data_IF_559164093398
#
_entry.id   IF_559164093398
#
_cell.length_a   1.000
_cell.length_b   1.000
_cell.length_c   1.000
_cell.angle_alpha   90.00
_cell.angle_beta   90.00
_cell.angle_gamma   90.00
#
_symmetry.space_group_name_H-M   'P 1'
#
loop_
_entity.id
_entity.type
_entity.pdbx_description
1 polymer ?
#
# COMPACT_ATOMS: atom_id res chain seq x y z
N UNK A 1 -15.28 2.96 -3.04
CA UNK A 1 -14.77 1.93 -2.24
C UNK A 1 -13.98 1.73 -1.03
N UNK A 2 -13.38 0.73 -0.86
CA UNK A 2 -12.88 0.30 1.01
C UNK A 2 -11.72 -0.42 1.14
N UNK A 3 -11.18 0.32 2.38
CA UNK A 3 -10.11 -0.56 2.29
C UNK A 3 -10.17 -1.42 4.22
N UNK A 4 -9.57 -2.50 3.95
CA UNK A 4 -9.10 -3.27 4.85
C UNK A 4 -8.80 -2.04 6.65
N UNK A 5 -9.46 -2.55 7.62
CA UNK A 5 -8.56 -1.95 8.80
C UNK A 5 -7.51 -2.60 9.51
N UNK A 6 -6.86 -3.41 8.55
CA UNK A 6 -5.39 -3.92 8.52
C UNK A 6 -4.61 -3.29 7.86
N UNK A 7 -5.10 -2.59 6.70
CA UNK A 7 -4.10 -1.78 5.86
C UNK A 7 -4.23 -0.07 6.28
N UNK A 8 -4.91 0.28 7.50
CA UNK A 8 -5.47 1.41 7.67
C UNK A 8 -4.95 1.75 8.98
N UNK A 9 -4.15 1.01 9.56
CA UNK A 9 -4.09 0.73 11.03
C UNK A 9 -2.74 1.16 10.96
N UNK A 10 -1.61 0.84 9.82
CA UNK A 10 -0.28 1.16 9.41
C UNK A 10 0.36 2.24 9.24
N UNK A 11 -1.12 3.49 9.21
CA UNK A 11 -1.01 4.67 8.73
C UNK A 11 -0.73 5.36 10.51
N UNK A 12 -1.43 5.37 11.44
CA UNK A 12 -0.88 6.08 12.72
C UNK A 12 -0.18 5.55 13.03
N UNK A 13 0.20 3.92 12.65
CA UNK A 13 1.45 3.32 13.07
C UNK A 13 2.95 4.09 12.79
N UNK A 14 2.78 3.71 11.68
CA UNK A 14 4.07 5.01 10.57
C UNK A 14 4.80 5.95 11.57
N UNK A 15 3.56 7.33 11.98
CA UNK A 15 3.56 8.71 12.34
C UNK A 15 3.64 8.10 13.88
N UNK A 16 3.12 7.04 14.57
CA UNK A 16 4.21 6.98 15.96
C UNK A 16 5.11 7.02 16.13
N UNK A 17 5.37 5.68 15.19
CA UNK A 17 7.01 4.82 15.07
C UNK A 17 7.87 6.06 14.75
N UNK A 18 7.26 6.84 13.66
CA UNK A 18 8.43 7.60 13.23
C UNK A 18 9.24 8.69 13.14
N UNK A 19 7.91 9.59 13.84
CA UNK A 19 7.28 10.81 13.73
C UNK A 19 6.93 11.26 15.39
N UNK A 20 7.31 10.60 16.47
CA UNK A 20 6.38 10.19 17.80
C UNK A 20 5.65 11.96 18.58
N UNK A 21 6.72 12.68 18.60
CA UNK A 21 6.48 13.84 18.81
C UNK A 21 5.41 14.78 17.78
N UNK A 22 5.25 14.28 16.48
CA UNK A 22 4.23 14.90 15.80
C UNK A 22 2.88 14.24 14.90
N UNK A 23 2.68 13.49 16.03
CA UNK A 23 1.28 12.33 16.37
C UNK A 23 -0.24 13.59 16.41
N UNK A 24 -0.21 14.07 17.42
CA UNK A 24 -1.48 14.64 17.47
C UNK A 24 -1.30 15.86 17.04
N UNK A 25 -0.11 16.57 16.33
CA UNK A 25 -0.25 17.25 14.87
C UNK A 25 -0.70 16.88 14.08
N UNK A 26 -0.41 15.65 13.56
CA UNK A 26 -0.93 15.06 12.27
C UNK A 26 -2.56 14.18 12.90
N UNK A 27 -2.76 13.80 14.19
CA UNK A 27 -4.19 13.17 14.17
C UNK A 27 -5.15 14.88 14.37
N UNK A 28 -4.86 16.01 14.65
CA UNK A 28 -4.98 17.50 14.46
C UNK A 28 -5.14 17.98 13.16
N UNK A 29 -4.11 17.59 11.97
CA UNK A 29 -4.69 17.92 10.66
C UNK A 29 -5.96 17.56 10.12
N UNK A 30 -6.49 16.18 10.84
CA UNK A 30 -7.05 15.68 9.78
C UNK A 30 -8.60 15.99 9.71
N UNK A 31 -9.36 15.82 9.04
CA UNK A 31 -10.93 15.78 9.02
C UNK A 31 -11.50 14.89 10.12
N UNK A 32 -12.90 15.60 10.13
CA UNK A 32 -13.44 14.93 11.69
C UNK A 32 -13.57 13.45 11.18
N UNK A 33 -13.85 12.91 9.77
CA UNK A 33 -14.05 11.30 9.36
C UNK A 33 -12.80 11.10 9.78
N UNK A 34 -11.53 11.52 9.15
CA UNK A 34 -10.20 10.94 9.11
C UNK A 34 -9.82 10.46 11.00
N UNK A 35 -10.17 11.23 11.64
CA UNK A 35 -9.89 11.69 13.14
C UNK A 35 -10.44 10.54 13.59
N UNK A 36 -11.87 10.35 13.42
CA UNK A 36 -12.48 9.25 14.14
C UNK A 36 -12.29 7.87 13.63
N UNK A 37 -11.16 7.54 12.29
CA UNK A 37 -11.10 6.21 11.95
C UNK A 37 -9.43 5.89 13.06
N UNK A 38 -8.75 7.17 12.75
CA UNK A 38 -7.45 6.82 12.97
C UNK A 38 -7.16 6.88 14.43
N UNK A 39 -7.64 7.18 15.42
CA UNK A 39 -7.94 7.16 16.79
C UNK A 39 -7.48 6.07 16.94
N UNK A 40 -8.91 4.64 16.79
CA UNK A 40 -9.20 3.55 17.15
C UNK A 40 -9.33 2.72 15.92
N UNK A 41 -8.25 2.47 15.08
CA UNK A 41 -8.69 1.36 13.72
C UNK A 41 -9.06 -0.22 14.06
N UNK A 42 -10.21 -0.46 13.96
CA UNK A 42 -10.36 -1.99 14.09
C UNK A 42 -10.26 -2.28 13.23
N UNK A 43 -9.18 -3.76 13.11
CA UNK A 43 -8.33 -4.46 11.98
C UNK A 43 -9.47 -5.29 11.16
N UNK A 44 -10.48 -5.63 11.66
CA UNK A 44 -11.68 -6.60 11.34
C UNK A 44 -12.79 -5.72 10.26
N UNK A 45 -12.57 -4.50 10.38
CA UNK A 45 -13.78 -3.42 9.96
C UNK A 45 -13.31 -3.25 8.17
N UNK A 46 -13.95 -2.87 7.35
CA UNK A 46 -13.52 -2.02 6.09
C UNK A 46 -14.34 -0.54 6.37
N UNK A 47 -13.16 0.39 6.25
CA UNK A 47 -13.29 1.61 6.04
C UNK A 47 -13.76 2.22 4.42
N UNK A 48 -14.55 3.39 4.06
CA UNK A 48 -14.32 4.17 3.27
C UNK A 48 -12.86 4.25 3.16
N UNK A 49 -12.54 4.59 1.39
CA UNK A 49 -10.83 4.26 1.36
C UNK A 49 -10.08 5.90 1.11
N UNK A 50 -11.38 7.09 1.12
CA UNK A 50 -10.87 8.20 1.56
C UNK A 50 -10.19 8.76 2.44
N UNK A 51 -11.31 8.79 3.98
CA UNK A 51 -10.81 9.23 5.29
C UNK A 51 -10.14 8.22 5.66
N UNK A 52 -10.38 7.07 5.34
CA UNK A 52 -9.08 6.12 5.91
C UNK A 52 -7.63 5.83 5.63
N UNK A 53 -7.58 5.88 4.01
CA UNK A 53 -6.48 5.92 3.86
C UNK A 53 -5.84 7.11 3.11
N UNK A 54 -6.45 7.72 2.14
CA UNK A 54 -5.86 8.88 1.36
C UNK A 54 -5.53 10.06 1.73
N UNK A 55 -6.81 10.47 2.74
CA UNK A 55 -6.43 12.00 3.49
C UNK A 55 -5.66 11.61 4.65
N UNK A 56 -5.20 10.82 5.57
CA UNK A 56 -4.48 10.15 6.23
C UNK A 56 -2.97 10.61 5.77
N UNK A 57 -3.02 9.71 4.25
CA UNK A 57 -1.48 9.82 3.74
C UNK A 57 -1.11 10.67 3.59
N UNK A 58 -2.16 11.20 3.07
CA UNK A 58 -1.88 12.59 2.37
C UNK A 58 -1.27 13.68 2.89
N UNK A 59 -2.15 13.90 4.41
CA UNK A 59 -1.13 14.54 5.82
C UNK A 59 0.21 13.79 6.16
N UNK A 60 0.27 12.87 6.17
CA UNK A 60 1.86 12.37 6.45
C UNK A 60 2.74 12.98 5.55
N UNK A 61 2.78 12.81 3.82
CA UNK A 61 3.05 13.39 3.29
C UNK A 61 3.30 14.83 3.02
N UNK A 62 2.27 15.47 3.45
CA UNK A 62 2.29 17.13 3.54
C UNK A 62 3.56 17.41 4.95
N UNK A 63 3.45 16.87 5.81
CA UNK A 63 3.80 17.19 7.25
C UNK A 63 5.28 16.88 7.02
N UNK A 64 5.44 15.60 6.48
CA UNK A 64 6.67 15.24 6.45
C UNK A 64 7.84 14.59 5.55
N UNK A 65 7.10 14.76 4.47
CA UNK A 65 8.15 14.60 2.85
C UNK A 65 7.91 15.93 2.16
N UNK A 66 8.18 17.05 2.42
CA UNK A 66 7.38 18.15 1.94
C UNK A 66 6.93 18.03 0.54
N UNK A 67 5.57 17.28 0.82
CA UNK A 67 4.39 17.41 -0.43
C UNK A 67 5.02 16.66 -1.07
N UNK A 68 6.27 15.76 -1.09
CA UNK A 68 6.55 14.71 -2.46
C UNK A 68 5.23 13.56 -2.14
N UNK A 69 4.44 13.06 -2.74
CA UNK A 69 3.14 12.03 -2.72
C UNK A 69 4.00 10.63 -3.33
N UNK A 70 4.81 10.65 -4.54
CA UNK A 70 5.95 9.78 -4.77
C UNK A 70 6.49 9.03 -3.45
N UNK A 71 7.50 9.99 -3.37
CA UNK A 71 8.31 9.56 -1.73
C UNK A 71 7.58 8.85 -0.58
N UNK A 72 6.70 10.22 -0.34
CA UNK A 72 6.17 9.74 1.12
C UNK A 72 5.17 8.72 1.18
N UNK A 73 4.27 8.44 0.21
CA UNK A 73 3.51 7.48 0.04
C UNK A 73 3.89 6.08 -0.22
N UNK A 74 4.95 6.11 -0.93
CA UNK A 74 5.96 4.74 -1.10
C UNK A 74 6.69 4.47 -0.04
N UNK A 75 6.94 5.00 0.97
CA UNK A 75 7.56 5.00 2.05
C UNK A 75 6.57 4.00 3.10
N UNK A 76 5.50 5.05 3.51
CA UNK A 76 3.99 4.31 4.07
C UNK A 76 3.82 2.89 3.38
N UNK A 77 3.83 2.60 2.23
CA UNK A 77 4.02 1.11 1.59
C UNK A 77 4.70 0.16 2.04
N UNK A 78 5.93 0.65 1.65
CA UNK A 78 7.59 -0.22 2.38
C UNK A 78 7.05 -0.49 4.08
N UNK A 79 6.71 0.40 4.81
CA UNK A 79 6.27 0.43 5.79
C UNK A 79 5.18 -0.43 6.64
N UNK A 80 4.20 -0.50 5.49
CA UNK A 80 3.04 -1.26 5.84
C UNK A 80 3.36 -2.63 5.45
N UNK A 81 4.34 -2.93 4.63
CA UNK A 81 4.29 -4.20 4.33
C UNK A 81 5.17 -4.87 5.19
N UNK A 82 6.52 -4.45 6.12
CA UNK A 82 6.98 -4.76 7.29
C UNK A 82 6.22 -4.85 8.37
N UNK A 83 5.18 -4.75 8.49
CA UNK A 83 4.17 -4.13 9.34
C UNK A 83 3.49 -5.07 9.37
N UNK A 84 2.88 -5.33 8.19
CA UNK A 84 1.64 -6.66 7.73
C UNK A 84 2.92 -8.00 7.20
N UNK A 85 3.89 -8.30 7.21
CA UNK A 85 4.45 -9.37 6.59
C UNK A 85 5.73 -9.69 7.97
N UNK A 86 6.22 -9.07 8.75
CA UNK A 86 6.77 -9.52 10.25
C UNK A 86 6.05 -10.11 11.21
N UNK A 87 4.48 -10.60 11.17
CA UNK A 87 4.03 -11.18 12.06
C UNK A 87 3.73 -12.54 11.60
N UNK A 88 2.46 -13.30 12.27
CA UNK A 88 2.65 -14.58 12.05
C UNK A 88 2.42 -15.16 10.47
N UNK A 89 2.03 -14.37 9.15
CA UNK A 89 2.80 -14.69 7.64
C UNK A 89 4.05 -14.38 7.53
N UNK A 90 4.92 -14.34 7.98
CA UNK A 90 6.65 -14.01 8.18
C UNK A 90 6.92 -15.58 7.34
N UNK A 91 6.54 -16.89 8.09
CA UNK A 91 6.68 -17.84 7.83
C UNK A 91 6.61 -18.26 6.63
N UNK A 92 4.86 -17.86 6.45
CA UNK A 92 4.02 -17.88 4.69
C UNK A 92 5.55 -17.33 3.53
N UNK A 93 5.13 -16.38 3.88
CA UNK A 93 5.75 -15.16 3.01
C UNK A 93 7.53 -15.30 2.87
N UNK A 94 8.33 -15.99 3.79
CA UNK A 94 10.10 -16.46 3.64
C UNK A 94 9.64 -17.72 3.06
N UNK A 95 8.88 -18.40 3.28
CA UNK A 95 9.19 -19.81 2.31
C UNK A 95 8.35 -19.84 1.39
N UNK A 96 7.80 -18.86 0.34
CA UNK A 96 7.18 -18.86 -0.83
C UNK A 96 7.68 -17.98 -1.74
N UNK A 97 8.11 -18.80 -2.80
CA UNK A 97 8.55 -18.32 -4.32
C UNK A 97 7.79 -17.00 -4.55
N UNK A 98 8.50 -16.06 -5.27
CA UNK A 98 8.36 -14.39 -5.72
C UNK A 98 6.48 -15.09 -6.42
N UNK A 99 6.94 -16.32 -7.36
CA UNK A 99 6.03 -16.96 -8.49
C UNK A 99 4.74 -17.16 -7.68
N UNK A 100 4.87 -17.79 -6.31
CA UNK A 100 3.56 -18.26 -5.54
C UNK A 100 2.86 -16.80 -4.49
N UNK A 101 3.60 -16.00 -4.39
CA UNK A 101 3.15 -14.95 -4.16
C UNK A 101 2.11 -13.89 -5.22
N UNK A 102 3.07 -13.86 -6.48
CA UNK A 102 2.32 -13.54 -7.51
C UNK A 102 0.92 -13.90 -7.98
N UNK A 103 0.59 -15.70 -7.69
CA UNK A 103 0.08 -16.35 -8.38
C UNK A 103 -1.26 -15.65 -7.23
N UNK A 104 -1.07 -15.16 -6.55
CA UNK A 104 -2.13 -15.31 -4.93
C UNK A 104 -2.76 -13.75 -5.01
N UNK A 105 -1.89 -12.43 -5.78
CA UNK A 105 -1.77 -11.44 -5.86
C UNK A 105 -3.29 -10.68 -5.53
N UNK A 106 -4.16 -11.40 -6.93
CA UNK A 106 -5.08 -11.31 -7.27
C UNK A 106 -6.02 -11.23 -5.67
N UNK A 107 -6.21 -12.40 -5.36
CA UNK A 107 -6.72 -12.65 -3.63
C UNK A 107 -6.53 -11.88 -2.87
N UNK A 108 -4.59 -11.94 -2.60
CA UNK A 108 -4.10 -11.00 -1.19
C UNK A 108 -4.67 -8.96 -1.81
N UNK A 109 -4.92 -8.72 -2.45
CA UNK A 109 -5.42 -7.45 -2.85
C UNK A 109 -6.46 -7.38 -2.31
N UNK A 110 -7.41 -8.21 -2.70
CA UNK A 110 -8.73 -7.86 -2.76
C UNK A 110 -9.62 -8.32 -1.35
N UNK A 111 -8.54 -8.73 -0.80
CA UNK A 111 -8.59 -9.05 0.90
C UNK A 111 -8.53 -7.40 1.33
N UNK A 112 -7.69 -6.46 0.96
CA UNK A 112 -7.33 -5.43 1.28
C UNK A 112 -8.19 -3.99 0.77
N UNK A 113 -8.54 -4.33 -0.33
CA UNK A 113 -9.39 -3.58 -1.20
C UNK A 113 -10.59 -3.99 -1.60
N UNK A 114 -11.73 -3.37 -1.98
CA UNK A 114 -12.69 -3.42 -2.16
C UNK A 114 -13.88 -2.22 -2.70
N UNK A 115 -14.40 -2.89 -3.65
CA UNK A 115 -13.99 -3.86 -4.83
C UNK A 115 -13.06 -3.26 -5.49
N UNK A 116 -11.83 -4.27 -5.69
CA UNK A 116 -10.82 -4.14 -6.50
C UNK A 116 -10.36 -5.51 -7.33
N UNK A 117 -10.04 -5.43 -8.57
CA UNK A 117 -9.03 -6.49 -9.40
C UNK A 117 -7.87 -5.97 -9.77
N UNK A 118 -6.93 -6.88 -9.06
CA UNK A 118 -5.27 -6.81 -10.01
C UNK A 118 -5.29 -8.01 -10.40
N UNK A 119 -4.35 -8.61 -11.28
CA UNK A 119 -4.22 -9.76 -12.16
C UNK A 119 -2.66 -9.26 -12.24
N UNK A 120 -1.27 -10.65 -12.29
CA UNK A 120 -0.41 -10.94 -12.76
C UNK A 120 -0.45 -11.16 -14.74
N UNK A 121 0.49 -10.71 -15.11
CA UNK A 121 0.34 -10.59 -16.52
C UNK A 121 2.07 -10.53 -16.67
N UNK A 122 2.49 -11.31 -17.96
CA UNK A 122 3.83 -11.43 -18.35
C UNK A 122 4.70 -11.72 -17.31
N UNK A 123 4.49 -12.96 -16.43
CA UNK A 123 5.46 -13.81 -15.55
C UNK A 123 6.41 -14.31 -16.10
N UNK A 124 7.60 -13.69 -15.45
CA UNK A 124 8.94 -14.39 -16.12
C UNK A 124 9.98 -14.65 -14.94
N UNK A 125 10.93 -15.14 -14.93
CA UNK A 125 11.83 -15.57 -13.46
C UNK A 125 12.33 -14.73 -13.09
N UNK A 126 12.31 -13.21 -13.30
CA UNK A 126 12.78 -12.08 -12.72
C UNK A 126 11.80 -10.83 -12.93
N UNK A 127 10.85 -11.23 -13.23
CA UNK A 127 9.76 -9.90 -13.37
C UNK A 127 8.46 -10.41 -13.33
N UNK A 128 7.44 -9.63 -13.60
CA UNK A 128 6.57 -9.45 -13.33
C UNK A 128 5.92 -8.15 -13.56
N UNK A 129 4.39 -8.33 -14.63
CA UNK A 129 3.57 -7.09 -14.66
C UNK A 129 2.31 -7.52 -13.50
N UNK A 130 1.57 -6.11 -12.66
CA UNK A 130 0.66 -6.20 -12.05
C UNK A 130 -0.08 -5.37 -12.80
N UNK A 131 -1.68 -5.83 -13.49
CA UNK A 131 -2.12 -4.71 -13.82
C UNK A 131 -3.77 -4.83 -12.68
N UNK A 132 -3.93 -3.59 -12.40
CA UNK A 132 -4.71 -3.25 -11.27
C UNK A 132 -6.19 -2.64 -12.12
N UNK A 133 -7.31 -3.41 -12.96
CA UNK A 133 -8.04 -2.89 -14.09
C UNK A 133 -9.39 -2.44 -13.42
N UNK A 134 -9.87 -2.72 -11.68
CA UNK A 134 -10.90 -2.47 -11.17
C UNK A 134 -10.52 -1.77 -9.78
N UNK A 135 -10.26 0.03 -9.96
CA UNK A 135 -10.05 0.45 -8.46
C UNK A 135 -10.90 1.59 -8.44
N UNK A 136 -12.30 1.99 -8.12
CA UNK A 136 -13.03 2.95 -8.41
C UNK A 136 -12.83 4.51 -7.41
N UNK A 137 -12.16 4.56 -6.75
CA UNK A 137 -11.58 5.61 -6.35
C UNK A 137 -9.89 5.36 -6.31
N UNK A 138 -9.46 6.11 -7.62
CA UNK A 138 -8.16 5.54 -8.24
C UNK A 138 -6.90 7.37 -7.59
N UNK A 139 -6.33 7.13 -7.21
CA UNK A 139 -5.23 7.92 -6.26
C UNK A 139 -4.10 7.81 -6.23
N UNK A 140 -3.40 8.81 -6.72
CA UNK A 140 -1.72 8.47 -7.06
C UNK A 140 -1.05 8.37 -5.56
N UNK A 141 -1.60 8.62 -4.44
CA UNK A 141 -1.09 8.16 -3.45
C UNK A 141 -1.44 6.92 -2.70
N UNK A 142 -2.38 6.43 -3.24
CA UNK A 142 -3.12 4.97 -3.48
C UNK A 142 -1.72 3.89 -4.54
N UNK A 143 -1.82 4.58 -5.34
CA UNK A 143 -1.00 3.36 -6.27
C UNK A 143 0.48 4.05 -5.67
N UNK A 144 1.14 4.46 -5.56
CA UNK A 144 2.44 4.75 -5.06
C UNK A 144 3.00 4.28 -3.54
N UNK A 145 1.57 4.02 -2.65
CA UNK A 145 1.41 2.94 -1.56
C UNK A 145 1.51 1.58 -2.03
N UNK A 146 0.57 1.43 -2.97
CA UNK A 146 0.67 0.03 -3.14
C UNK A 146 1.69 -0.50 -3.85
N UNK A 147 2.69 0.77 -4.53
CA UNK A 147 4.26 -0.07 -5.51
C UNK A 147 5.14 -0.48 -4.47
N UNK A 148 5.38 1.01 -2.93
CA UNK A 148 6.45 0.79 -2.48
C UNK A 148 6.13 -0.76 -1.49
N UNK A 149 4.87 -0.87 -1.54
CA UNK A 149 4.35 -2.40 -0.70
C UNK A 149 4.69 -3.33 -1.64
N UNK A 150 4.51 -3.78 -2.41
CA UNK A 150 5.03 -4.62 -3.67
C UNK A 150 6.39 -4.78 -3.75
N UNK A 151 7.24 -3.68 -3.86
CA UNK A 151 8.39 -3.51 -3.59
C UNK A 151 8.92 -4.11 -2.51
N UNK A 152 8.64 -4.04 -1.35
CA UNK A 152 9.26 -4.28 0.18
C UNK A 152 8.93 -5.71 0.14
N UNK A 153 7.39 -6.24 -0.11
CA UNK A 153 7.15 -7.49 -0.24
C UNK A 153 7.83 -8.51 -1.06
N UNK A 154 8.28 -8.12 -2.19
CA UNK A 154 9.29 -8.98 -2.83
C UNK A 154 10.74 -8.68 -1.97
N UNK A 155 11.08 -8.16 -1.72
CA UNK A 155 12.21 -7.91 -0.80
C UNK A 155 12.12 -8.86 0.82
N UNK A 156 11.23 -8.81 1.11
CA UNK A 156 11.25 -9.84 2.23
C UNK A 156 10.56 -11.55 1.67
N UNK A 157 10.26 -11.65 0.17
CA UNK A 157 10.52 -12.72 0.07
C UNK A 157 11.65 -13.71 -0.46
N UNK A 158 12.88 -12.53 -0.83
CA UNK A 158 14.21 -12.83 -1.10
C UNK A 158 14.63 -12.48 -2.58
N UNK A 159 13.83 -11.71 -3.08
CA UNK A 159 14.52 -11.20 -4.49
C UNK A 159 15.09 -9.98 -4.02
N UNK A 160 16.76 -9.86 -5.08
CA UNK A 160 17.29 -8.61 -4.69
C UNK A 160 17.20 -7.75 -5.39
N UNK A 161 17.76 -6.61 -5.41
CA UNK A 161 17.63 -5.60 -6.38
C UNK A 161 16.35 -5.21 -6.86
N UNK A 162 15.07 -5.22 -6.28
CA UNK A 162 13.86 -5.28 -6.49
C UNK A 162 13.47 -3.83 -7.52
N UNK A 163 12.99 -3.41 -8.55
CA UNK A 163 12.43 -2.13 -8.88
C UNK A 163 11.46 -2.69 -9.00
N UNK A 164 10.43 -0.92 -8.91
CA UNK A 164 8.89 -1.17 -8.65
C UNK A 164 8.62 0.54 -10.05
N UNK A 165 8.30 -0.09 -11.44
CA UNK A 165 7.71 1.41 -12.10
C UNK A 165 6.02 0.92 -12.38
N UNK A 166 5.52 2.54 -12.45
CA UNK A 166 4.14 2.73 -12.44
C UNK A 166 4.38 3.05 -14.24
N UNK A 167 3.94 2.13 -15.12
CA UNK A 167 3.79 3.06 -16.43
C UNK A 167 2.45 3.12 -16.80
N UNK A 168 1.26 2.41 -16.21
CA UNK A 168 0.52 4.03 -16.80
C UNK A 168 -0.56 3.54 -14.95
N UNK A 169 -1.61 4.54 -15.16
CA UNK A 169 -2.47 4.96 -13.78
C UNK A 169 -3.82 5.12 -13.89
N UNK A 170 -4.46 4.38 -13.35
CA UNK A 170 -6.28 4.94 -13.20
C UNK A 170 -6.00 6.13 -12.74
N UNK A 171 -5.27 7.02 -11.88
CA UNK A 171 -5.42 8.08 -10.93
C UNK A 171 -4.96 9.15 -12.37
N UNK A 172 -4.48 9.01 -13.27
CA UNK A 172 -3.87 9.82 -14.26
C UNK A 172 -5.11 9.72 -15.55
N UNK A 173 -6.01 8.78 -15.59
CA UNK A 173 -7.34 8.91 -16.48
C UNK A 173 -7.02 7.70 -17.68
N UNK A 174 -6.11 6.67 -17.20
CA UNK A 174 -5.82 5.64 -17.99
C UNK A 174 -6.44 4.67 -17.89
N UNK A 175 -6.88 3.79 -18.76
CA UNK A 175 -7.55 2.40 -18.55
C UNK A 175 -7.40 0.83 -17.13
N UNK A 176 -6.33 1.38 -16.75
CA UNK A 176 -5.53 0.52 -15.64
C UNK A 176 -4.23 0.91 -15.38
N UNK A 177 -4.12 0.68 -14.01
CA UNK A 177 -2.79 0.99 -13.40
C UNK A 177 -1.39 -0.19 -13.87
N UNK A 178 -0.38 0.07 -14.33
CA UNK A 178 0.55 -0.99 -14.34
C UNK A 178 1.34 -1.20 -13.74
N UNK A 179 1.80 -1.86 -12.67
CA UNK A 179 2.81 -1.89 -11.89
C UNK A 179 3.98 -3.28 -12.98
N UNK A 180 5.56 -2.86 -13.31
CA UNK A 180 6.15 -3.39 -13.94
C UNK A 180 7.64 -3.88 -12.64
N UNK A 181 7.52 -5.30 -12.12
CA UNK A 181 8.38 -5.80 -11.51
C UNK A 181 9.62 -6.50 -11.72
N UNK A 182 10.51 -6.14 -10.89
CA UNK A 182 12.11 -7.02 -11.44
C UNK A 182 12.60 -7.01 -10.30
N UNK A 183 13.41 -7.82 -10.40
CA UNK A 183 14.73 -8.20 -9.81
C UNK A 183 15.74 -9.27 -9.99
N UNK A 184 16.81 -9.12 -9.61
CA UNK A 184 17.94 -9.94 -9.66
C UNK A 184 17.83 -11.12 -9.11
#
# INVERSE_FOLDING_TARGET
MEIKGTAVKTIPEFVKQRHPGEYLKWVNSLSVASKKIVADVNVATWYPLQPAAVEPTQKVIEMFFGGDVKMGAWELGRYSADVSLNGIYKLYVKFSSPGHIISRASRIFAAYYNPSKLEASELHPNSVKLLMTEFNQPSEVIEYRIAGWIERALEISGCKGVEVKITESLAKGQSKTVYENSWK
#
